data_IF_586741350365
#
_entry.id   IF_586741350365
#
_cell.length_a   1.000
_cell.length_b   1.000
_cell.length_c   1.000
_cell.angle_alpha   90.00
_cell.angle_beta   90.00
_cell.angle_gamma   90.00
#
_symmetry.space_group_name_H-M   'P 1'
#
loop_
_entity.id
_entity.type
_entity.pdbx_description
1 polymer ?
#
# COMPACT_ATOMS: atom_id res chain seq x y z
N UNK A 1 -4.21 -6.88 -17.48
CA UNK A 1 -4.94 -8.28 -16.22
C UNK A 1 -4.67 -8.06 -15.21
N UNK A 2 -5.84 -7.49 -14.45
CA UNK A 2 -6.21 -6.89 -13.40
C UNK A 2 -5.51 -7.55 -12.10
N UNK A 3 -3.94 -6.78 -11.67
CA UNK A 3 -3.52 -6.84 -10.60
C UNK A 3 -4.03 -6.59 -9.15
N UNK A 4 -5.29 -6.83 -8.18
CA UNK A 4 -5.48 -5.94 -7.11
C UNK A 4 -4.89 -6.79 -6.15
N UNK A 5 -4.12 -5.78 -5.31
CA UNK A 5 -3.30 -6.33 -4.04
C UNK A 5 -4.37 -5.38 -2.81
N UNK A 6 -4.43 -6.28 -2.06
CA UNK A 6 -4.94 -5.40 -0.83
C UNK A 6 -3.99 -5.62 0.31
N UNK A 7 -3.35 -4.47 0.99
CA UNK A 7 -2.62 -4.67 2.09
C UNK A 7 -3.34 -4.16 2.97
N UNK A 8 -3.40 -4.34 3.97
CA UNK A 8 -3.96 -4.16 5.44
C UNK A 8 -3.57 -3.90 6.49
N UNK A 9 -3.56 -2.64 6.91
CA UNK A 9 -3.01 -2.06 8.52
C UNK A 9 -4.32 -2.35 9.58
N UNK A 10 -3.94 -2.73 10.55
CA UNK A 10 -5.32 -2.72 11.70
C UNK A 10 -4.38 -1.44 13.07
N UNK A 11 -5.62 -1.53 13.37
CA UNK A 11 -5.50 -0.65 14.54
C UNK A 11 -6.63 -1.05 15.49
N UNK A 12 -5.85 -1.36 16.93
CA UNK A 12 -7.06 -1.82 17.89
C UNK A 12 -7.29 -0.71 18.83
N UNK A 13 -8.66 -0.21 18.43
CA UNK A 13 -9.76 0.68 19.61
C UNK A 13 -9.39 -0.09 20.72
N UNK A 14 -9.10 0.47 22.10
CA UNK A 14 -8.36 -0.34 22.84
C UNK A 14 -9.68 0.09 24.47
N UNK A 15 -10.17 -0.49 24.94
CA UNK A 15 -10.28 0.10 26.86
C UNK A 15 -9.31 -1.12 27.31
N UNK A 16 -8.10 -0.15 28.15
CA UNK A 16 -7.10 -0.47 28.81
C UNK A 16 -7.12 -1.99 29.87
N UNK A 17 -6.47 -2.95 29.08
CA UNK A 17 -5.89 -4.20 30.11
C UNK A 17 -5.13 -4.73 29.26
N UNK A 18 -3.80 -4.64 30.12
CA UNK A 18 -2.87 -5.28 29.23
C UNK A 18 -2.14 -6.79 29.11
N UNK A 19 -1.72 -6.89 28.20
CA UNK A 19 -1.26 -8.09 28.07
C UNK A 19 0.45 -7.96 27.06
N UNK A 20 1.44 -8.62 27.33
CA UNK A 20 2.97 -8.95 26.65
C UNK A 20 2.80 -10.12 25.52
N UNK A 21 3.43 -9.56 24.49
CA UNK A 21 3.69 -11.22 23.51
C UNK A 21 5.04 -11.18 23.17
N UNK A 22 5.36 -11.93 23.11
CA UNK A 22 6.84 -12.48 22.67
C UNK A 22 6.80 -13.30 21.69
N UNK A 23 7.94 -12.58 20.63
CA UNK A 23 8.17 -12.98 19.05
C UNK A 23 9.15 -13.66 19.18
N UNK A 24 9.44 -14.97 19.05
CA UNK A 24 10.38 -16.08 18.91
C UNK A 24 10.82 -15.90 17.12
N UNK A 25 12.05 -15.28 16.65
CA UNK A 25 12.12 -15.47 15.35
C UNK A 25 12.56 -16.99 14.50
N UNK A 26 12.05 -17.22 13.38
CA UNK A 26 12.58 -18.10 12.02
C UNK A 26 13.31 -17.67 11.57
N UNK A 27 14.70 -18.26 11.21
CA UNK A 27 15.29 -18.28 10.26
C UNK A 27 15.45 -19.04 9.20
N UNK A 28 14.97 -18.66 7.86
CA UNK A 28 14.46 -19.43 6.72
C UNK A 28 15.59 -19.05 6.06
N UNK A 29 16.61 -19.98 5.17
CA UNK A 29 17.46 -20.07 4.05
C UNK A 29 16.97 -20.07 2.88
N UNK A 30 17.70 -19.15 2.35
CA UNK A 30 17.22 -19.10 0.68
C UNK A 30 17.74 -19.89 -0.04
N UNK A 31 16.31 -20.08 -1.22
CA UNK A 31 16.07 -21.43 -2.27
C UNK A 31 17.44 -20.85 -3.53
N UNK A 32 17.88 -22.08 -3.88
CA UNK A 32 18.75 -21.71 -5.12
C UNK A 32 18.36 -21.03 -6.42
N UNK A 33 19.33 -20.62 -7.13
CA UNK A 33 18.76 -19.68 -8.26
C UNK A 33 18.55 -20.59 -9.67
N UNK A 34 17.85 -20.42 -9.89
CA UNK A 34 17.28 -21.03 -11.70
C UNK A 34 18.24 -21.21 -12.94
N UNK A 35 18.26 -22.33 -13.23
CA UNK A 35 19.31 -22.31 -14.81
C UNK A 35 19.46 -21.49 -15.83
N UNK A 36 20.14 -21.07 -16.37
CA UNK A 36 20.05 -20.01 -18.01
C UNK A 36 19.82 -20.54 -18.70
N UNK A 37 19.04 -20.38 -20.27
CA UNK A 37 18.40 -20.79 -20.82
C UNK A 37 19.27 -19.76 -22.06
N UNK A 38 20.01 -20.50 -22.87
CA UNK A 38 21.17 -20.21 -24.06
C UNK A 38 20.16 -19.92 -25.43
N UNK A 39 19.69 -18.66 -25.79
CA UNK A 39 19.10 -18.00 -27.16
C UNK A 39 19.73 -17.56 -27.92
N UNK A 40 19.80 -18.89 -29.07
CA UNK A 40 20.20 -18.24 -30.67
C UNK A 40 19.80 -17.06 -31.20
N UNK A 41 20.38 -16.12 -31.61
CA UNK A 41 20.14 -14.99 -32.19
C UNK A 41 20.39 -14.75 -33.51
N UNK A 42 18.40 -14.19 -34.06
CA UNK A 42 18.37 -14.12 -35.23
C UNK A 42 18.88 -12.90 -35.67
N UNK A 43 18.97 -13.50 -37.59
CA UNK A 43 19.89 -12.42 -38.56
C UNK A 43 19.32 -11.38 -38.22
N UNK A 44 20.50 -10.16 -38.66
CA UNK A 44 20.65 -8.98 -38.77
C UNK A 44 19.10 -8.22 -39.40
N UNK A 45 18.27 -7.18 -38.82
CA UNK A 45 17.22 -6.27 -39.64
C UNK A 45 17.88 -4.88 -39.46
N UNK A 46 17.94 -4.35 -40.61
CA UNK A 46 18.41 -2.95 -41.09
C UNK A 46 17.05 -2.31 -40.92
N UNK A 47 16.61 -1.26 -39.68
CA UNK A 47 15.48 -0.33 -39.51
C UNK A 47 15.22 1.13 -40.24
N UNK A 48 14.46 0.77 -41.16
CA UNK A 48 13.94 2.23 -41.67
C UNK A 48 13.41 3.58 -41.32
N UNK A 49 13.08 3.76 -39.85
CA UNK A 49 12.78 4.71 -39.11
C UNK A 49 13.03 4.71 -37.64
N UNK A 50 13.35 5.36 -36.93
CA UNK A 50 13.26 5.36 -35.15
C UNK A 50 12.05 5.77 -35.05
N UNK A 51 10.63 4.77 -34.25
CA UNK A 51 9.64 5.57 -33.92
C UNK A 51 9.90 5.37 -32.29
N UNK A 52 9.99 6.40 -31.29
CA UNK A 52 10.13 6.28 -30.10
C UNK A 52 8.70 5.56 -29.89
N UNK A 53 9.10 3.99 -29.54
CA UNK A 53 7.43 3.21 -28.80
C UNK A 53 7.88 3.57 -27.52
N UNK A 54 7.33 3.86 -26.67
CA UNK A 54 7.30 3.93 -25.33
C UNK A 54 7.04 2.30 -25.16
N UNK A 55 8.31 2.16 -24.30
CA UNK A 55 8.22 0.64 -23.64
C UNK A 55 6.93 0.05 -23.03
N UNK A 56 6.11 -0.80 -23.26
CA UNK A 56 5.54 -0.71 -22.49
C UNK A 56 6.24 -1.30 -20.99
N UNK A 57 5.44 -0.29 -20.27
CA UNK A 57 6.24 -0.35 -18.88
C UNK A 57 5.95 -1.85 -17.80
N UNK A 58 6.86 -2.47 -18.30
CA UNK A 58 7.04 -4.44 -18.15
C UNK A 58 7.77 -4.46 -16.89
N UNK A 59 6.45 -3.88 -15.51
CA UNK A 59 7.04 -4.10 -14.55
C UNK A 59 6.57 -5.93 -14.31
N UNK A 60 8.01 -6.69 -14.51
CA UNK A 60 7.94 -8.00 -13.92
C UNK A 60 7.64 -7.84 -12.92
N UNK A 61 7.63 -7.06 -12.07
CA UNK A 61 7.15 -6.76 -10.29
C UNK A 61 5.92 -6.53 -10.40
N UNK A 62 5.23 -7.16 -9.21
CA UNK A 62 3.65 -6.87 -9.50
C UNK A 62 2.99 -5.54 -8.29
N UNK A 63 2.50 -4.89 -8.77
CA UNK A 63 1.84 -4.26 -8.37
C UNK A 63 1.46 -3.93 -6.82
N UNK A 64 2.79 -3.45 -6.22
CA UNK A 64 2.46 -3.39 -4.54
C UNK A 64 2.03 -2.07 -4.06
N UNK A 65 1.32 -2.55 -2.68
CA UNK A 65 1.22 -1.40 -1.44
C UNK A 65 1.47 -1.77 -0.45
N UNK A 66 2.12 -0.51 0.23
CA UNK A 66 2.77 -0.57 1.12
C UNK A 66 2.11 0.45 2.30
N UNK A 67 1.77 -0.29 3.04
CA UNK A 67 1.05 0.63 4.00
C UNK A 67 0.80 0.51 5.38
N UNK A 68 1.14 1.71 6.52
CA UNK A 68 1.43 1.35 8.02
C UNK A 68 1.00 1.86 8.59
N UNK A 69 0.27 1.92 9.92
CA UNK A 69 -0.33 2.88 10.69
C UNK A 69 1.20 3.31 11.81
N UNK A 70 1.50 4.82 11.42
CA UNK A 70 2.03 5.22 12.68
C UNK A 70 2.29 4.86 13.75
N UNK A 71 3.04 4.11 14.30
CA UNK A 71 3.26 3.83 15.72
C UNK A 71 3.19 2.71 15.65
N UNK A 72 3.11 1.80 14.18
CA UNK A 72 3.21 -0.07 14.46
C UNK A 72 1.95 -0.25 13.94
N UNK A 73 1.30 -1.65 13.27
CA UNK A 73 0.50 -2.29 13.24
C UNK A 73 0.01 -2.90 14.54
N UNK A 74 -1.26 -3.27 14.99
CA UNK A 74 -1.92 -3.55 15.62
C UNK A 74 -1.81 -2.55 17.19
N UNK A 75 -1.35 -1.40 16.95
CA UNK A 75 -1.40 -0.55 17.93
C UNK A 75 -2.43 0.05 18.48
N UNK A 76 -2.65 0.33 19.59
CA UNK A 76 -3.89 0.73 20.80
C UNK A 76 -4.23 1.80 20.25
N UNK A 77 -5.19 1.89 20.13
CA UNK A 77 -5.58 3.86 19.98
C UNK A 77 -6.81 3.74 21.00
N UNK A 78 -7.01 5.44 21.42
CA UNK A 78 -7.83 5.43 22.45
C UNK A 78 -9.03 6.33 21.75
N UNK A 79 -10.49 6.45 22.13
CA UNK A 79 -11.92 7.40 21.30
C UNK A 79 -10.82 8.73 21.69
N UNK A 80 -10.97 9.61 20.51
CA UNK A 80 -10.57 10.86 20.53
C UNK A 80 -8.69 10.90 20.13
N UNK A 81 -8.16 10.09 20.13
CA UNK A 81 -6.70 10.09 19.35
C UNK A 81 -6.77 10.00 18.24
N UNK A 82 -5.29 11.01 18.03
CA UNK A 82 -4.98 11.21 16.46
C UNK A 82 -4.42 10.07 16.07
N UNK A 83 -4.85 9.76 14.40
CA UNK A 83 -4.49 8.54 14.01
C UNK A 83 -3.37 8.50 12.76
N UNK A 84 -2.71 8.50 12.31
CA UNK A 84 -2.25 8.72 10.85
C UNK A 84 -1.14 7.62 9.96
N UNK A 85 -0.72 7.19 8.79
CA UNK A 85 -0.63 6.39 8.17
C UNK A 85 0.48 7.07 7.14
N UNK A 86 1.75 5.93 7.28
CA UNK A 86 2.37 5.79 6.25
C UNK A 86 2.10 4.64 4.99
N UNK A 87 2.76 5.49 3.56
CA UNK A 87 1.65 4.62 2.45
C UNK A 87 2.86 4.54 0.86
N UNK A 88 3.28 3.86 0.27
CA UNK A 88 4.25 3.63 -0.44
C UNK A 88 3.75 2.97 -1.65
N UNK A 89 3.68 3.07 -3.04
CA UNK A 89 3.28 2.08 -4.10
C UNK A 89 5.32 2.29 -4.30
N UNK A 90 5.18 0.49 -4.99
CA UNK A 90 6.43 -0.07 -5.80
C UNK A 90 6.54 1.13 -7.56
N UNK A 91 5.16 1.64 -8.03
CA UNK A 91 5.26 2.09 -9.35
C UNK A 91 4.01 3.18 -8.94
N UNK A 92 4.22 3.81 -9.80
CA UNK A 92 3.11 5.21 -10.31
C UNK A 92 1.56 4.30 -10.31
N UNK A 93 1.16 4.29 -9.90
CA UNK A 93 -0.43 3.90 -10.06
C UNK A 93 -1.77 5.01 -9.23
N UNK A 94 -2.86 3.96 -9.47
CA UNK A 94 -3.66 5.06 -8.83
C UNK A 94 -4.34 4.75 -7.82
N UNK A 95 -4.31 4.99 -6.24
CA UNK A 95 -4.51 4.46 -4.85
C UNK A 95 -5.67 5.10 -4.40
N UNK A 96 -6.93 4.45 -3.56
CA UNK A 96 -7.74 4.38 -2.75
C UNK A 96 -7.33 3.55 -1.43
N UNK A 97 -7.52 4.74 -0.31
CA UNK A 97 -7.48 3.97 1.07
C UNK A 97 -8.89 4.01 1.50
N UNK A 98 -9.78 3.03 2.19
CA UNK A 98 -10.50 2.84 3.10
C UNK A 98 -10.26 2.57 4.78
N UNK A 99 -10.92 3.10 5.34
CA UNK A 99 -11.18 2.33 6.60
C UNK A 99 -12.46 1.09 6.74
N UNK A 100 -12.34 0.40 7.62
CA UNK A 100 -13.42 -0.55 7.87
C UNK A 100 -13.64 -0.29 9.31
N UNK A 101 -14.10 0.34 9.55
CA UNK A 101 -14.79 0.81 11.49
C UNK A 101 -15.06 -0.62 11.83
N UNK A 102 -15.15 -0.64 13.07
CA UNK A 102 -15.57 -2.09 13.90
C UNK A 102 -17.01 -2.16 13.87
N UNK A 103 -18.01 -1.50 13.48
CA UNK A 103 -19.19 -2.45 12.80
C UNK A 103 -19.28 -2.69 11.49
N UNK A 104 -17.88 -2.27 10.47
CA UNK A 104 -17.50 -3.31 9.03
C UNK A 104 -18.42 -2.20 8.34
N UNK A 105 -18.23 -0.46 8.29
CA UNK A 105 -18.86 0.10 7.85
C UNK A 105 -17.35 0.58 6.85
N UNK A 106 -16.99 0.99 5.87
CA UNK A 106 -16.25 1.85 5.03
C UNK A 106 -16.08 3.28 5.13
N UNK A 107 -15.46 3.51 5.11
CA UNK A 107 -15.21 5.19 5.10
C UNK A 107 -13.86 5.66 4.10
N UNK A 108 -14.07 6.01 3.15
CA UNK A 108 -13.20 6.66 1.97
C UNK A 108 -12.20 7.62 3.10
N UNK A 109 -11.27 6.81 2.79
CA UNK A 109 -9.51 8.04 3.71
C UNK A 109 -9.04 8.89 2.88
N UNK A 110 -8.76 8.13 1.80
CA UNK A 110 -7.80 8.67 0.77
C UNK A 110 -8.46 8.65 -1.07
N UNK A 111 -8.55 9.38 -1.83
CA UNK A 111 -8.18 10.41 -2.00
C UNK A 111 -9.06 11.30 -0.41
N UNK A 112 -8.88 12.69 0.05
CA UNK A 112 -9.96 13.13 0.79
C UNK A 112 -11.16 13.53 0.14
N UNK A 113 -11.16 13.53 -1.19
CA UNK A 113 -11.96 14.29 -1.92
C UNK A 113 -12.23 13.57 -3.45
N UNK A 114 -13.29 13.38 -3.65
CA UNK A 114 -13.88 12.46 -5.44
C UNK A 114 -13.33 13.12 -6.18
N UNK A 115 -12.53 14.89 -6.19
CA UNK A 115 -12.33 15.96 -7.04
C UNK A 115 -10.51 15.88 -6.80
N UNK A 116 -9.82 15.50 -5.88
CA UNK A 116 -8.98 14.96 -5.40
C UNK A 116 -8.39 13.98 -6.58
N UNK A 117 -6.70 14.20 -7.15
CA UNK A 117 -6.16 13.37 -7.48
C UNK A 117 -5.83 11.29 -7.23
N UNK A 118 -6.55 10.64 -7.51
CA UNK A 118 -6.05 8.94 -7.16
C UNK A 118 -5.10 8.74 -7.10
N UNK A 119 -4.04 9.35 -8.54
CA UNK A 119 -2.68 9.29 -8.78
C UNK A 119 -1.39 9.68 -7.74
N UNK A 120 -0.80 8.25 -7.68
CA UNK A 120 0.46 8.19 -7.00
C UNK A 120 1.78 7.90 -7.24
N UNK A 121 2.58 8.51 -6.94
CA UNK A 121 4.30 8.85 -7.81
C UNK A 121 4.71 7.50 -6.79
N UNK A 122 5.25 6.04 -7.83
CA UNK A 122 5.88 5.34 -7.11
C UNK A 122 7.29 5.63 -6.49
N UNK A 123 7.53 4.88 -5.42
CA UNK A 123 9.01 5.14 -4.61
C UNK A 123 8.90 5.76 -3.91
N UNK A 124 7.74 6.70 -3.53
CA UNK A 124 7.75 7.67 -2.71
C UNK A 124 7.16 7.40 -1.67
N UNK A 125 7.49 7.76 -0.27
CA UNK A 125 6.72 7.50 1.10
C UNK A 125 5.64 8.67 1.26
N UNK A 126 4.45 8.50 1.35
CA UNK A 126 3.62 9.69 1.64
C UNK A 126 3.02 9.57 3.04
N UNK A 127 2.50 10.09 3.45
CA UNK A 127 1.80 10.52 4.86
C UNK A 127 0.31 11.07 4.80
N UNK A 128 -0.69 10.45 5.76
CA UNK A 128 -1.82 10.71 6.02
C UNK A 128 -2.55 11.05 7.09
N UNK A 129 -2.86 11.77 7.94
CA UNK A 129 -2.73 13.17 6.65
C UNK A 129 -1.54 13.65 6.66
N UNK A 130 -1.24 14.81 5.48
CA UNK A 130 0.32 15.09 4.84
C UNK A 130 0.39 16.35 5.85
N UNK A 131 1.81 16.25 6.24
CA UNK A 131 1.89 17.41 6.97
C UNK A 131 1.21 19.04 7.11
N UNK A 132 0.72 19.41 5.77
CA UNK A 132 -0.35 20.37 6.31
C UNK A 132 -1.65 20.36 5.85
N UNK A 133 -1.76 18.88 6.39
CA UNK A 133 -3.01 18.88 5.22
C UNK A 133 -4.54 19.48 5.81
N UNK A 134 -4.37 20.43 6.97
CA UNK A 134 -5.78 20.96 7.82
C UNK A 134 -6.65 20.20 8.14
N UNK A 135 -6.68 19.03 8.38
CA UNK A 135 -7.17 18.00 9.31
C UNK A 135 -6.34 16.95 10.21
N UNK A 136 -6.98 16.16 10.67
CA UNK A 136 -6.45 15.35 11.18
C UNK A 136 -7.28 13.96 11.40
N UNK A 137 -6.65 12.56 11.05
CA UNK A 137 -7.56 11.68 11.10
C UNK A 137 -7.80 11.02 13.07
N UNK A 138 -8.95 10.95 12.99
CA UNK A 138 -8.96 10.71 15.18
C UNK A 138 -9.97 9.53 15.41
N UNK A 139 -9.25 8.76 15.71
CA UNK A 139 -10.14 7.26 16.00
C UNK A 139 -11.41 7.54 16.82
N UNK A 140 -12.45 7.20 16.39
CA UNK A 140 -14.14 7.53 16.84
C UNK A 140 -14.36 6.65 16.41
N UNK A 141 -15.05 5.74 17.77
CA UNK A 141 -15.67 4.15 17.20
C UNK A 141 -15.89 3.41 18.75
N UNK A 142 -16.55 2.74 18.97
CA UNK A 142 -16.63 1.97 20.25
C UNK A 142 -15.48 0.79 20.14
N UNK A 143 -15.23 0.14 21.06
CA UNK A 143 -14.09 -0.83 21.47
C UNK A 143 -14.08 -2.02 19.94
N UNK A 144 -12.79 -2.21 19.13
CA UNK A 144 -13.10 -3.02 18.36
C UNK A 144 -11.64 -3.09 18.11
N UNK A 145 -11.17 -3.96 16.70
CA UNK A 145 -10.36 -3.91 15.58
C UNK A 145 -11.15 -2.67 14.34
N UNK A 146 -10.17 -1.92 13.67
CA UNK A 146 -10.35 -1.03 12.70
C UNK A 146 -9.56 -1.72 11.51
N UNK A 147 -9.94 -1.70 10.41
CA UNK A 147 -8.88 -2.26 8.88
C UNK A 147 -8.89 -1.17 8.14
N UNK A 148 -7.54 -0.60 7.68
CA UNK A 148 -7.42 0.26 7.23
C UNK A 148 -6.71 -0.19 5.40
N UNK A 149 -7.74 -0.62 4.57
CA UNK A 149 -7.83 -0.97 3.02
C UNK A 149 -6.73 0.28 2.45
N UNK A 150 -5.88 -0.49 1.54
CA UNK A 150 -4.79 0.28 0.48
C UNK A 150 -5.54 -0.50 -0.53
N UNK A 151 -6.27 -0.17 -1.75
CA UNK A 151 -6.48 -0.84 -3.09
C UNK A 151 -5.55 -0.02 -3.95
N UNK A 152 -4.98 -0.70 -4.93
CA UNK A 152 -3.96 0.25 -5.82
C UNK A 152 -4.58 -0.34 -8.06
N UNK A 153 -4.48 0.66 -8.47
CA UNK A 153 -4.52 0.28 -9.80
C UNK A 153 -3.75 0.50 -10.57
N UNK A 154 -3.44 0.11 -11.48
CA UNK A 154 -2.63 1.02 -12.81
C UNK A 154 -3.94 1.40 -13.88
N UNK A 155 -4.85 1.56 -13.72
CA UNK A 155 -5.72 2.61 -14.34
C UNK A 155 -6.86 2.69 -13.36
N UNK A 156 -6.96 4.36 -14.13
CA UNK A 156 -8.25 4.76 -12.61
C UNK A 156 -9.48 4.22 -12.49
#
# INVERSE_FOLDING_TARGET
MTTRHVVRASALIAALFGINLDLGSALASPPPPPPRSDRTIGAPVTPKRIIEVPAPARHDWPLEVEIELLGGDGRLVYPGQGVGFSFRLNRDAYLVIYDIDTEGRTHLVYPRSRWDSQFVRGGVLHHLPGRNAGYRLVADGPPGEEFVVAVASDEP
#
